data_IF_374077634893
#
_entry.id   IF_374077634893
#
_cell.length_a   1.000
_cell.length_b   1.000
_cell.length_c   1.000
_cell.angle_alpha   90.00
_cell.angle_beta   90.00
_cell.angle_gamma   90.00
#
_symmetry.space_group_name_H-M   'P 1'
#
loop_
_entity.id
_entity.type
_entity.pdbx_description
1 polymer ?
#
# COMPACT_ATOMS: atom_id res chain seq x y z
N UNK A 1 1.92 -20.64 -3.80
CA UNK A 1 0.24 -21.52 -3.83
C UNK A 1 -0.01 -20.22 -2.65
N UNK A 2 -1.83 -20.13 -3.10
CA UNK A 2 -2.59 -19.15 -2.30
C UNK A 2 -3.02 -20.04 -1.15
N UNK A 3 -2.95 -19.61 0.33
CA UNK A 3 -3.43 -19.94 1.00
C UNK A 3 -4.50 -18.73 1.56
N UNK A 4 -5.47 -19.73 2.01
CA UNK A 4 -6.53 -18.90 2.93
C UNK A 4 -6.93 -19.66 4.58
N UNK A 5 -7.05 -18.34 5.63
CA UNK A 5 -6.81 -18.84 6.94
C UNK A 5 -7.95 -18.19 8.12
N UNK A 6 -8.53 -18.31 8.91
CA UNK A 6 -9.05 -17.77 9.72
C UNK A 6 -8.51 -17.80 11.31
N UNK A 7 -8.42 -17.30 12.02
CA UNK A 7 -8.13 -16.73 13.09
C UNK A 7 -8.72 -16.46 14.43
N UNK A 8 -8.55 -16.10 15.69
CA UNK A 8 -8.80 -15.23 16.48
C UNK A 8 -7.44 -14.05 16.58
N UNK A 9 -7.59 -12.78 17.18
CA UNK A 9 -6.60 -12.18 17.46
C UNK A 9 -7.18 -11.09 18.52
N UNK A 10 -6.32 -11.05 19.59
CA UNK A 10 -6.28 -10.10 20.65
C UNK A 10 -5.48 -9.22 20.45
N UNK A 11 -5.75 -8.21 19.97
CA UNK A 11 -5.09 -6.51 19.69
C UNK A 11 -5.01 -6.26 21.59
N UNK A 12 -3.57 -5.62 21.66
CA UNK A 12 -3.64 -4.76 22.57
C UNK A 12 -4.20 -3.18 22.89
N UNK A 13 -4.41 -2.77 23.64
CA UNK A 13 -5.10 -1.72 24.04
C UNK A 13 -3.99 -0.50 24.60
N UNK A 14 -3.69 0.91 23.74
CA UNK A 14 -3.99 1.11 22.32
C UNK A 14 -3.19 -0.39 21.06
N UNK A 15 -4.19 -0.65 19.71
CA UNK A 15 -3.95 -1.59 18.79
C UNK A 15 -2.30 -1.33 18.56
N UNK A 16 -1.38 -2.06 18.13
CA UNK A 16 0.23 -2.00 17.62
C UNK A 16 0.30 -2.92 16.75
N UNK A 17 0.54 -2.17 15.59
CA UNK A 17 0.24 -2.54 14.41
C UNK A 17 1.75 -3.42 14.11
N UNK A 18 2.57 -3.54 14.83
CA UNK A 18 4.13 -4.64 15.20
C UNK A 18 3.90 -5.52 15.86
N UNK A 19 2.97 -5.89 16.62
CA UNK A 19 2.27 -7.02 17.25
C UNK A 19 2.05 -8.07 16.05
N UNK A 20 0.60 -6.97 15.64
CA UNK A 20 0.00 -7.30 14.26
C UNK A 20 0.96 -8.17 12.89
N UNK A 21 1.77 -7.41 12.46
CA UNK A 21 2.74 -7.86 11.57
C UNK A 21 3.61 -9.07 12.53
N UNK A 22 4.06 -9.04 13.08
CA UNK A 22 4.42 -10.43 13.99
C UNK A 22 3.90 -11.58 14.10
N UNK A 23 2.76 -11.10 14.78
CA UNK A 23 1.43 -12.37 14.81
C UNK A 23 1.38 -13.09 13.03
N UNK A 24 1.19 -12.33 12.37
CA UNK A 24 1.39 -12.71 10.68
C UNK A 24 2.07 -13.55 9.95
N UNK A 25 3.40 -13.05 10.43
CA UNK A 25 4.81 -13.77 10.02
C UNK A 25 4.49 -14.81 10.32
N UNK A 26 4.61 -14.87 11.75
CA UNK A 26 4.49 -16.17 12.59
C UNK A 26 3.00 -17.46 11.94
N UNK A 27 2.05 -16.98 11.83
CA UNK A 27 1.14 -17.62 11.36
C UNK A 27 1.05 -18.14 10.08
N UNK A 28 1.46 -17.45 9.24
CA UNK A 28 2.06 -17.72 7.52
C UNK A 28 3.15 -18.07 7.41
N UNK A 29 3.82 -18.62 8.19
CA UNK A 29 6.01 -19.12 8.32
C UNK A 29 6.50 -18.03 7.21
N UNK A 30 6.46 -17.21 7.44
CA UNK A 30 7.00 -16.03 6.32
C UNK A 30 8.25 -15.47 6.91
N UNK A 31 8.56 -16.13 7.82
CA UNK A 31 10.04 -15.92 8.21
C UNK A 31 11.25 -15.22 7.27
N UNK A 32 11.47 -14.50 7.08
CA UNK A 32 12.53 -13.87 6.08
C UNK A 32 12.08 -13.30 4.79
N UNK A 33 10.83 -13.46 4.83
CA UNK A 33 10.19 -12.68 3.90
C UNK A 33 9.59 -11.35 3.74
N UNK A 34 9.73 -10.32 3.45
CA UNK A 34 9.37 -8.98 3.49
C UNK A 34 8.05 -9.22 2.69
N UNK A 35 6.89 -8.78 3.81
CA UNK A 35 4.96 -8.71 3.13
C UNK A 35 4.70 -7.41 3.46
N UNK A 36 3.46 -7.32 2.60
CA UNK A 36 2.53 -5.87 2.92
C UNK A 36 0.90 -6.39 3.58
N UNK A 37 0.32 -5.56 4.24
CA UNK A 37 -0.77 -6.09 4.35
C UNK A 37 -1.98 -5.34 3.84
N UNK A 38 -2.81 -5.78 3.61
CA UNK A 38 -3.77 -4.84 3.04
C UNK A 38 -4.93 -4.89 3.25
N UNK A 39 -6.09 -4.01 3.33
CA UNK A 39 -7.60 -4.49 4.28
C UNK A 39 -8.59 -3.87 3.17
N UNK A 40 -9.77 -4.87 3.21
CA UNK A 40 -10.92 -4.70 2.95
C UNK A 40 -11.62 -3.99 3.16
N UNK A 41 -11.90 -2.50 2.96
CA UNK A 41 -12.79 -1.56 3.61
C UNK A 41 -14.22 -1.87 3.31
N UNK A 42 -15.07 -2.54 4.12
CA UNK A 42 -16.61 -2.80 4.11
C UNK A 42 -17.51 -1.68 3.60
N UNK A 43 -17.39 -0.48 3.83
CA UNK A 43 -17.76 0.72 3.05
C UNK A 43 -17.75 0.93 1.72
N UNK A 44 -16.97 0.65 1.24
CA UNK A 44 -17.01 0.93 -0.31
C UNK A 44 -16.03 -0.21 -1.26
N UNK A 45 -15.41 -1.39 -0.27
CA UNK A 45 -14.71 -2.54 -0.76
C UNK A 45 -13.56 -1.65 -1.66
N UNK A 46 -13.02 -1.10 -0.96
CA UNK A 46 -11.50 -0.43 -1.57
C UNK A 46 -10.06 -1.57 -0.61
N UNK A 47 -9.37 -1.45 -1.08
CA UNK A 47 -7.89 -2.28 -0.31
C UNK A 47 -7.01 -1.06 -0.31
N UNK A 48 -7.06 -1.23 0.80
CA UNK A 48 -6.11 0.02 1.39
C UNK A 48 -5.15 -0.89 2.67
N UNK A 49 -3.89 0.18 2.49
CA UNK A 49 -2.59 -0.73 3.28
C UNK A 49 -3.05 -0.42 4.74
N UNK A 50 -2.36 -1.32 5.72
CA UNK A 50 -2.54 -1.42 6.90
C UNK A 50 -0.96 -1.22 7.00
N UNK A 51 0.03 -0.20 7.53
CA UNK A 51 1.12 0.29 7.50
C UNK A 51 1.54 0.79 8.84
N UNK A 52 0.32 1.11 9.80
CA UNK A 52 0.77 1.94 10.96
C UNK A 52 -0.04 1.84 12.00
N UNK A 53 -0.27 1.97 13.18
CA UNK A 53 -0.93 1.83 14.17
C UNK A 53 -2.42 2.60 14.58
N UNK A 54 -2.32 3.82 13.12
CA UNK A 54 -3.74 4.42 13.27
C UNK A 54 -4.61 3.61 12.09
N UNK A 55 -3.78 3.48 11.23
CA UNK A 55 -4.83 2.65 9.90
C UNK A 55 -5.32 1.35 10.56
N UNK A 56 -4.26 0.44 11.48
CA UNK A 56 -4.68 -0.59 11.94
C UNK A 56 -6.25 -0.49 13.19
N UNK A 57 -5.49 0.25 13.92
CA UNK A 57 -6.66 0.80 14.75
C UNK A 57 -8.12 1.21 13.92
N UNK A 58 -7.82 2.09 12.74
CA UNK A 58 -9.07 2.17 11.48
C UNK A 58 -9.87 1.11 11.30
N UNK A 59 -8.85 -0.18 10.47
CA UNK A 59 -9.19 -1.00 10.07
C UNK A 59 -10.28 -2.17 11.08
N UNK A 60 -9.63 -2.22 12.27
CA UNK A 60 -10.23 -2.78 13.49
C UNK A 60 -11.90 -2.49 13.51
N UNK A 61 -11.80 -0.79 13.81
CA UNK A 61 -13.06 -0.18 14.05
C UNK A 61 -14.08 -0.41 13.00
N UNK A 62 -13.51 -0.28 11.76
CA UNK A 62 -14.54 -1.04 10.86
C UNK A 62 -15.04 -1.73 10.30
N UNK A 63 -14.42 -3.00 10.78
CA UNK A 63 -14.45 -4.26 10.47
C UNK A 63 -15.75 -4.97 10.68
N UNK A 64 -16.00 -5.26 9.86
CA UNK A 64 -17.90 -5.91 9.95
C UNK A 64 -18.11 -6.90 9.29
N UNK A 65 -17.96 -8.57 9.60
CA UNK A 65 -18.22 -8.91 10.96
C UNK A 65 -16.74 -9.23 11.54
N UNK A 66 -15.88 -9.20 10.45
CA UNK A 66 -14.18 -9.84 10.34
C UNK A 66 -13.36 -9.15 9.91
N UNK A 67 -12.01 -8.81 10.34
CA UNK A 67 -11.13 -7.68 9.58
C UNK A 67 -10.66 -8.76 8.17
N UNK A 68 -11.16 -8.59 7.04
CA UNK A 68 -10.77 -9.35 6.12
C UNK A 68 -9.34 -8.77 5.32
N UNK A 69 -8.08 -9.76 5.48
CA UNK A 69 -6.55 -8.89 5.11
C UNK A 69 -6.31 -9.33 3.75
N UNK A 70 -5.69 -8.81 3.04
CA UNK A 70 -4.62 -10.10 2.34
C UNK A 70 -3.25 -9.30 2.57
N UNK A 71 -2.51 -10.56 2.45
CA UNK A 71 -0.98 -11.15 3.03
C UNK A 71 -0.41 -11.02 1.80
N UNK A 72 0.38 -9.98 1.31
CA UNK A 72 1.67 -10.50 0.01
C UNK A 72 2.61 -10.14 -0.08
N UNK A 73 3.41 -10.82 -0.26
CA UNK A 73 4.74 -11.14 -0.24
C UNK A 73 5.46 -9.58 -1.32
N UNK A 74 6.53 -9.64 -0.51
CA UNK A 74 7.01 -8.39 -1.63
C UNK A 74 7.73 -8.83 -2.34
N UNK A 75 7.72 -8.37 -3.88
CA UNK A 75 8.40 -8.58 -5.42
C UNK A 75 7.54 -9.62 -6.08
N UNK A 76 6.13 -10.30 -5.12
CA UNK A 76 5.21 -11.12 -6.04
C UNK A 76 3.75 -10.56 -6.77
N UNK A 77 4.03 -9.12 -6.82
CA UNK A 77 2.52 -8.43 -6.95
C UNK A 77 3.22 -7.46 -8.71
N UNK A 78 2.30 -7.12 -9.20
CA UNK A 78 2.26 -6.22 -10.31
C UNK A 78 1.69 -4.90 -9.79
N UNK A 79 0.90 -4.71 -8.57
CA UNK A 79 0.90 -3.97 -7.84
C UNK A 79 1.87 -2.86 -6.78
N UNK A 80 2.51 -3.94 -6.18
CA UNK A 80 3.69 -3.25 -5.49
C UNK A 80 4.60 -2.32 -6.60
N UNK A 81 4.80 -2.45 -7.83
CA UNK A 81 5.11 -1.96 -9.28
C UNK A 81 4.58 -0.49 -9.04
N UNK A 82 3.05 -0.24 -8.86
CA UNK A 82 2.22 0.47 -8.99
C UNK A 82 1.97 1.57 -7.70
N UNK A 83 2.02 0.74 -6.57
CA UNK A 83 1.62 1.60 -5.51
C UNK A 83 0.52 1.88 -5.11
N UNK A 84 0.20 1.32 -3.64
CA UNK A 84 -1.30 0.79 -2.76
C UNK A 84 -1.76 2.23 -2.85
N UNK A 85 -2.25 3.20 -3.69
CA UNK A 85 -3.17 4.35 -3.50
C UNK A 85 -4.66 3.98 -4.14
N UNK A 86 -5.47 4.69 -3.89
CA UNK A 86 -6.61 4.43 -4.71
C UNK A 86 -7.06 3.76 -5.69
N UNK A 87 -7.91 2.97 -5.37
CA UNK A 87 -8.24 1.91 -6.87
C UNK A 87 -9.76 2.39 -7.24
N UNK A 88 -9.37 4.04 -7.85
CA UNK A 88 -10.40 4.49 -8.68
C UNK A 88 -9.88 3.98 -9.90
N UNK A 89 -10.89 2.78 -10.86
CA UNK A 89 -10.80 2.50 -11.68
C UNK A 89 -10.25 0.98 -12.99
N UNK A 90 -9.78 0.44 -12.08
CA UNK A 90 -9.08 -1.30 -12.19
C UNK A 90 -10.33 -2.05 -11.15
N UNK A 91 -11.26 -1.25 -10.74
CA UNK A 91 -12.17 -2.79 -9.70
C UNK A 91 -13.10 -3.50 -10.79
N UNK A 92 -12.89 -3.80 -11.94
CA UNK A 92 -13.53 -4.71 -12.76
C UNK A 92 -12.91 -6.13 -13.00
N UNK A 93 -11.39 -6.15 -12.83
CA UNK A 93 -10.82 -7.48 -13.68
C UNK A 93 -9.72 -7.84 -12.77
N UNK A 94 -9.87 -8.12 -11.67
CA UNK A 94 -8.96 -9.03 -10.06
C UNK A 94 -10.10 -10.31 -10.05
N UNK A 95 -11.57 -9.86 -9.87
CA UNK A 95 -12.10 -10.86 -9.22
C UNK A 95 -12.62 -11.31 -10.23
N UNK A 96 -13.06 -11.03 -11.75
CA UNK A 96 -13.13 -11.79 -12.72
C UNK A 96 -12.51 -12.94 -13.12
N UNK A 97 -11.12 -13.06 -13.38
CA UNK A 97 -10.40 -13.70 -13.66
C UNK A 97 -10.06 -15.28 -12.27
N UNK A 98 -10.90 -15.01 -11.16
CA UNK A 98 -10.91 -16.26 -10.26
C UNK A 98 -12.40 -16.74 -10.92
N UNK A 99 -13.45 -16.05 -11.69
CA UNK A 99 -14.71 -16.40 -12.04
C UNK A 99 -14.92 -16.97 -13.63
N UNK A 100 -13.46 -17.05 -13.99
CA UNK A 100 -13.35 -17.86 -15.73
C UNK A 100 -13.96 -16.67 -16.54
N UNK A 101 -13.58 -15.70 -17.32
CA UNK A 101 -14.03 -15.16 -18.43
C UNK A 101 -13.54 -14.12 -19.31
N UNK A 102 -12.94 -14.99 -20.22
CA UNK A 102 -12.35 -13.57 -21.59
C UNK A 102 -11.27 -12.62 -21.29
N UNK A 103 -10.00 -12.47 -22.22
CA UNK A 103 -8.91 -11.88 -22.28
C UNK A 103 -9.07 -10.83 -23.24
N UNK A 104 -8.71 -9.47 -21.94
CA UNK A 104 -8.75 -7.86 -23.32
C UNK A 104 -7.60 -7.29 -22.99
N UNK A 105 -7.27 -7.14 -23.91
CA UNK A 105 -5.79 -6.51 -24.49
C UNK A 105 -5.24 -5.77 -23.41
N UNK A 106 -3.69 -5.58 -23.81
CA UNK A 106 -2.99 -4.62 -22.90
C UNK A 106 -2.87 -3.45 -23.81
N UNK A 107 -3.16 -2.31 -22.84
CA UNK A 107 -2.62 -0.66 -23.32
C UNK A 107 -1.74 -0.50 -22.20
N UNK A 108 -0.73 0.62 -23.00
CA UNK A 108 0.62 0.90 -22.62
C UNK A 108 0.39 1.63 -21.24
N UNK A 109 1.86 1.24 -20.77
CA UNK A 109 2.45 1.05 -19.33
C UNK A 109 2.22 3.02 -19.02
N UNK A 110 1.34 3.05 -18.19
CA UNK A 110 1.74 4.46 -17.28
C UNK A 110 2.34 4.65 -16.29
N UNK A 111 3.49 4.92 -15.93
CA UNK A 111 4.50 5.40 -15.06
C UNK A 111 3.73 5.55 -13.75
N UNK A 112 3.49 5.13 -12.70
CA UNK A 112 3.06 5.70 -11.41
C UNK A 112 3.84 6.47 -10.79
N UNK A 113 3.47 6.99 -9.67
CA UNK A 113 4.12 7.96 -9.18
C UNK A 113 4.76 7.22 -7.55
N UNK A 114 6.65 7.81 -7.54
CA UNK A 114 7.11 7.04 -6.86
C UNK A 114 6.82 7.39 -5.01
N UNK A 115 6.23 6.45 -4.54
CA UNK A 115 6.18 6.41 -2.83
C UNK A 115 7.03 6.15 -1.75
N UNK A 116 8.09 6.53 -2.28
CA UNK A 116 9.15 7.05 -1.61
C UNK A 116 9.91 8.62 -2.01
N UNK A 117 9.08 9.35 -2.60
CA UNK A 117 9.48 10.46 -2.58
C UNK A 117 8.51 11.59 -2.51
N UNK A 118 8.93 13.03 -2.05
CA UNK A 118 7.81 14.12 -1.75
C UNK A 118 7.77 14.99 -2.83
N UNK A 119 6.51 15.01 -3.60
CA UNK A 119 6.28 15.93 -4.68
C UNK A 119 7.14 17.29 -4.63
N UNK A 120 7.68 17.70 -5.31
CA UNK A 120 8.17 18.88 -5.69
C UNK A 120 7.12 20.02 -6.21
N UNK A 121 6.82 21.35 -5.18
CA UNK A 121 6.44 22.09 -5.43
C UNK A 121 6.77 23.46 -6.33
N UNK A 122 8.09 23.75 -6.09
CA UNK A 122 8.92 24.66 -7.11
C UNK A 122 10.54 24.19 -6.89
N UNK A 123 10.88 24.66 -8.45
CA UNK A 123 11.84 24.85 -8.50
C UNK A 123 12.68 25.69 -8.15
N UNK A 124 13.80 25.83 -7.58
CA UNK A 124 14.35 27.61 -6.96
C UNK A 124 16.06 27.34 -7.76
N UNK A 125 16.33 28.64 -7.74
CA UNK A 125 17.76 29.20 -8.50
C UNK A 125 17.40 28.78 -10.25
N UNK A 126 16.02 28.98 -10.90
CA UNK A 126 16.24 28.21 -12.30
C UNK A 126 16.73 28.96 -13.28
N UNK A 127 17.18 30.20 -13.03
CA UNK A 127 18.37 31.05 -13.63
C UNK A 127 19.43 31.31 -13.43
N UNK A 128 19.61 31.17 -12.60
CA UNK A 128 21.32 31.30 -11.52
C UNK A 128 21.68 30.57 -11.80
N UNK A 129 21.70 29.09 -11.76
CA UNK A 129 22.45 28.03 -11.28
C UNK A 129 21.82 26.91 -12.52
N UNK A 130 23.03 25.85 -13.35
CA UNK A 130 22.75 24.49 -14.10
C UNK A 130 21.75 23.57 -13.03
N UNK A 131 20.83 23.21 -14.25
CA UNK A 131 19.93 22.13 -13.25
C UNK A 131 20.13 21.60 -12.62
N UNK A 132 21.62 20.68 -12.75
CA UNK A 132 21.77 19.79 -11.15
C UNK A 132 22.52 20.88 -10.19
N UNK A 133 22.03 21.99 -10.07
CA UNK A 133 22.12 23.02 -8.98
C UNK A 133 21.72 23.69 -8.36
N UNK A 134 20.11 23.49 -9.30
CA UNK A 134 19.33 23.83 -8.45
C UNK A 134 18.83 23.58 -7.06
N UNK A 135 17.93 24.43 -6.18
CA UNK A 135 17.57 23.59 -5.00
C UNK A 135 15.56 23.49 -5.73
N UNK A 136 15.09 22.50 -4.76
CA UNK A 136 13.82 22.10 -4.81
C UNK A 136 12.83 22.26 -3.73
N UNK A 137 11.81 22.82 -3.63
CA UNK A 137 10.81 22.91 -2.20
C UNK A 137 9.72 21.44 -2.59
N UNK A 138 10.09 21.14 -1.30
CA UNK A 138 9.04 19.66 -1.15
C UNK A 138 7.95 20.08 -0.65
N UNK A 139 6.57 19.62 -1.08
CA UNK A 139 5.30 19.90 -0.55
C UNK A 139 5.38 18.97 0.85
N UNK A 140 4.48 19.69 1.68
CA UNK A 140 4.62 19.70 2.79
C UNK A 140 3.59 18.54 3.20
N UNK A 141 4.69 17.03 3.62
CA UNK A 141 3.43 15.48 3.70
C UNK A 141 3.37 16.18 5.42
N UNK A 142 1.97 15.49 6.08
CA UNK A 142 2.21 15.99 7.74
C UNK A 142 3.31 14.22 8.15
N UNK A 143 4.32 14.02 7.48
CA UNK A 143 5.37 13.30 8.72
C UNK A 143 6.23 13.54 7.94
N UNK A 144 7.46 13.60 9.29
CA UNK A 144 8.72 13.43 9.09
C UNK A 144 9.70 12.96 8.79
N UNK A 145 9.28 11.58 8.20
CA UNK A 145 10.51 11.02 7.46
C UNK A 145 10.74 11.24 6.56
N UNK A 146 12.48 11.22 6.42
CA UNK A 146 13.57 11.17 5.54
C UNK A 146 13.39 10.46 4.36
N UNK A 147 12.71 11.44 3.47
CA UNK A 147 12.05 10.79 2.32
C UNK A 147 12.73 11.43 0.98
N UNK A 148 12.81 10.51 -0.19
CA UNK A 148 13.61 11.06 -1.56
C UNK A 148 12.67 12.20 -2.21
N UNK A 149 12.72 12.96 -3.37
CA UNK A 149 11.80 13.86 -4.08
C UNK A 149 12.38 13.08 -5.48
N UNK A 150 11.29 13.55 -6.96
CA UNK A 150 11.82 13.27 -7.77
C UNK A 150 10.91 14.56 -8.73
N UNK A 151 11.78 14.94 -9.68
CA UNK A 151 11.65 15.96 -10.36
C UNK A 151 10.76 15.38 -12.13
#
# INVERSE_FOLDING_TARGET
>A
DAEFRRWGFKPCVPPKFDEFVAFIEKLHRLTNNQFIILYVDPSDNDLLPINNDDNFGRALKTARPLLRIIVQRKGDSLEELSGYGTMKHRHNNIISSILGQTPVKSKALTISNPHDFRQVSAIIDVDVVPSTCRRVRLLKHGSDKPLGFYI
#
